data_IF_773817034671
#
_entry.id   IF_773817034671
#
_cell.length_a   1.000
_cell.length_b   1.000
_cell.length_c   1.000
_cell.angle_alpha   90.00
_cell.angle_beta   90.00
_cell.angle_gamma   90.00
#
_symmetry.space_group_name_H-M   'P 1'
#
loop_
_entity.id
_entity.type
_entity.pdbx_description
1 polymer ?
#
# COMPACT_ATOMS: atom_id res chain seq x y z
N UNK A 1 5.86 0.90 22.02
CA UNK A 1 5.04 1.58 21.32
C UNK A 1 4.12 0.12 20.28
N UNK A 2 2.83 0.16 20.65
CA UNK A 2 2.20 -0.96 20.05
C UNK A 2 1.68 -0.72 19.43
N UNK A 3 2.48 -0.91 17.63
CA UNK A 3 2.30 -0.61 16.21
C UNK A 3 1.03 -1.55 15.94
N UNK A 4 0.08 -1.78 16.39
CA UNK A 4 -1.46 -2.43 15.77
C UNK A 4 -1.79 -2.04 14.24
N UNK A 5 -1.15 -3.23 13.62
CA UNK A 5 -1.26 -3.12 11.92
C UNK A 5 -2.87 -3.73 11.45
N UNK A 6 -3.68 -2.62 11.96
CA UNK A 6 -5.20 -3.63 12.14
C UNK A 6 -5.47 -3.74 10.70
N UNK A 7 -6.75 -5.14 10.33
CA UNK A 7 -7.04 -5.58 9.11
C UNK A 7 -8.35 -5.78 9.20
N UNK A 8 -9.02 -4.69 8.04
CA UNK A 8 -10.97 -5.07 8.29
C UNK A 8 -10.59 -6.00 7.44
N UNK A 9 -11.69 -7.21 7.58
CA UNK A 9 -11.97 -8.27 6.17
C UNK A 9 -13.92 -7.27 5.68
N UNK A 10 -13.79 -6.80 5.22
CA UNK A 10 -15.19 -6.67 3.98
C UNK A 10 -15.77 -7.89 2.63
N UNK A 11 -15.03 -9.04 3.02
CA UNK A 11 -16.09 -9.48 1.85
C UNK A 11 -14.51 -10.92 1.36
N UNK A 12 -14.92 -11.73 0.91
CA UNK A 12 -14.44 -13.30 0.62
C UNK A 12 -15.32 -13.95 -0.03
N UNK A 13 -14.69 -14.19 -0.89
CA UNK A 13 -15.09 -15.64 -2.22
C UNK A 13 -14.28 -16.40 -2.30
N UNK A 14 -14.16 -17.95 -1.60
CA UNK A 14 -13.73 -18.79 -1.64
C UNK A 14 -11.87 -18.62 -0.26
N UNK A 15 -11.28 -18.24 -1.54
CA UNK A 15 -9.79 -18.39 -0.65
C UNK A 15 -9.09 -16.82 -0.89
N UNK A 16 -9.83 -15.79 -1.85
CA UNK A 16 -10.02 -14.60 -2.45
C UNK A 16 -10.78 -13.77 -0.91
N UNK A 17 -10.19 -12.45 -0.88
CA UNK A 17 -10.28 -11.64 0.50
C UNK A 17 -10.08 -9.89 -0.33
N UNK A 18 -11.33 -9.33 0.63
CA UNK A 18 -11.61 -8.02 -0.17
C UNK A 18 -10.85 -7.43 1.21
N UNK A 19 -10.68 -6.38 1.73
CA UNK A 19 -10.68 -5.89 3.27
C UNK A 19 -9.31 -4.45 2.72
N UNK A 20 -9.29 -4.03 4.34
CA UNK A 20 -8.59 -2.59 4.03
C UNK A 20 -7.39 -2.88 5.43
N UNK A 21 -6.22 -2.54 4.57
CA UNK A 21 -5.42 -2.70 5.75
C UNK A 21 -4.84 -0.98 6.22
N UNK A 22 -5.36 -0.68 7.68
CA UNK A 22 -4.93 0.33 8.64
C UNK A 22 -3.30 0.60 8.72
N UNK A 23 -3.11 1.68 8.37
CA UNK A 23 -1.32 1.74 8.64
C UNK A 23 -1.40 3.50 9.21
N UNK A 24 -0.37 3.59 9.78
CA UNK A 24 0.05 5.35 10.47
C UNK A 24 0.02 5.98 9.29
N UNK A 25 0.40 5.80 7.91
CA UNK A 25 0.13 6.67 6.72
C UNK A 25 -1.29 6.64 6.12
N UNK A 26 -2.40 6.00 6.39
CA UNK A 26 -3.52 5.44 5.52
C UNK A 26 -4.16 4.46 5.84
N UNK A 27 -5.07 4.50 5.08
CA UNK A 27 -5.67 2.93 4.67
C UNK A 27 -5.39 2.47 3.15
N UNK A 28 -5.05 1.32 3.05
CA UNK A 28 -4.83 0.72 2.00
C UNK A 28 -5.83 -0.25 1.69
N UNK A 29 -6.91 -0.17 0.77
CA UNK A 29 -7.71 -1.08 0.06
C UNK A 29 -6.72 -2.07 -0.90
N UNK A 30 -7.42 -3.70 -0.19
CA UNK A 30 -6.40 -5.03 -0.64
C UNK A 30 -8.08 -5.62 -1.78
N UNK A 31 -7.81 -6.42 -2.51
CA UNK A 31 -6.46 -6.98 -2.65
C UNK A 31 -5.46 -5.90 -3.63
N UNK A 32 -4.45 -5.03 -3.11
CA UNK A 32 -3.44 -4.36 -3.68
C UNK A 32 -2.01 -4.80 -4.34
N UNK A 33 -1.93 -4.42 -5.37
CA UNK A 33 -0.31 -4.64 -6.40
C UNK A 33 0.20 -3.24 -5.46
N UNK A 34 1.22 -4.05 -5.13
CA UNK A 34 2.65 -3.41 -4.70
C UNK A 34 3.80 -3.26 -5.36
N UNK A 35 4.10 -1.86 -6.04
CA UNK A 35 5.35 -2.23 -6.56
C UNK A 35 6.68 -1.76 -5.45
N UNK A 36 7.67 -2.88 -5.81
CA UNK A 36 8.57 -3.09 -5.25
C UNK A 36 10.20 -1.98 -5.61
N UNK A 37 10.10 -0.88 -4.75
CA UNK A 37 11.41 -0.14 -4.87
C UNK A 37 12.20 -1.17 -3.91
N UNK A 38 13.62 -1.40 -4.67
CA UNK A 38 14.87 -1.87 -4.15
C UNK A 38 15.61 -0.73 -4.11
N UNK A 39 15.93 -0.23 -3.09
CA UNK A 39 17.26 0.73 -2.53
C UNK A 39 16.77 2.17 -2.67
N UNK A 40 16.03 2.50 -1.94
CA UNK A 40 15.90 3.99 -1.77
C UNK A 40 15.87 5.52 -2.63
N UNK A 41 16.02 5.12 -3.40
CA UNK A 41 16.41 5.59 -4.98
C UNK A 41 15.58 5.34 -6.04
N UNK A 42 14.02 6.08 -6.21
CA UNK A 42 13.87 5.99 -7.72
C UNK A 42 14.61 6.99 -8.39
N UNK A 43 15.75 6.10 -9.09
CA UNK A 43 16.41 6.15 -9.75
C UNK A 43 15.94 7.50 -10.88
N UNK A 44 15.49 8.31 -11.51
CA UNK A 44 15.59 9.43 -12.31
C UNK A 44 13.42 9.81 -12.54
N UNK A 45 12.95 9.85 -11.22
CA UNK A 45 12.15 10.64 -11.16
C UNK A 45 11.38 11.81 -10.01
N UNK A 46 11.76 13.05 -10.49
CA UNK A 46 11.66 14.02 -9.56
C UNK A 46 10.63 13.28 -8.50
N UNK A 47 10.45 13.89 -6.78
CA UNK A 47 8.83 13.44 -6.33
C UNK A 47 7.44 14.19 -6.71
N UNK A 48 7.72 14.62 -7.97
CA UNK A 48 6.73 15.34 -8.54
C UNK A 48 5.80 14.40 -9.63
N UNK A 49 6.29 13.60 -10.33
CA UNK A 49 5.96 12.85 -10.73
C UNK A 49 5.51 11.15 -9.57
N UNK A 50 5.13 11.25 -8.62
CA UNK A 50 5.26 9.68 -7.86
C UNK A 50 3.30 10.24 -7.84
N UNK A 51 2.79 11.51 -7.53
CA UNK A 51 1.68 12.19 -7.36
C UNK A 51 1.13 11.86 -8.32
N UNK A 52 1.34 11.44 -9.87
CA UNK A 52 0.40 11.25 -11.18
C UNK A 52 -0.16 9.80 -11.36
N UNK A 53 0.83 9.04 -10.45
CA UNK A 53 0.78 7.60 -11.22
C UNK A 53 -0.38 7.22 -10.09
N UNK A 54 -1.45 7.81 -8.86
CA UNK A 54 -2.24 7.44 -7.98
C UNK A 54 -1.49 6.06 -7.43
N UNK A 55 -0.23 6.00 -6.82
CA UNK A 55 0.73 5.26 -6.31
C UNK A 55 -0.31 5.52 -4.83
N UNK A 56 -0.81 4.34 -4.16
CA UNK A 56 -1.41 4.69 -2.80
C UNK A 56 -0.49 4.00 -2.10
N UNK A 57 0.81 3.31 -2.28
CA UNK A 57 1.69 2.69 -1.57
C UNK A 57 3.25 2.25 -2.15
N UNK A 58 4.23 2.73 -1.71
CA UNK A 58 5.47 2.56 -2.15
C UNK A 58 6.30 1.52 -0.90
N UNK A 59 6.81 0.71 -1.55
CA UNK A 59 7.96 -0.05 -0.50
C UNK A 59 9.47 0.08 -0.59
N UNK A 60 10.24 0.61 0.51
CA UNK A 60 11.60 0.56 0.50
C UNK A 60 12.55 -0.38 1.03
#
# INVERSE_FOLDING_TARGET
MDHHKTFTLEANDGGARVGTLHTAHGDVPTPAFMPVATQGSVKTLDSTDIDAVGTNILLG
#
